data_IF_872518723660
#
_entry.id   IF_872518723660
#
_cell.length_a   1.000
_cell.length_b   1.000
_cell.length_c   1.000
_cell.angle_alpha   90.00
_cell.angle_beta   90.00
_cell.angle_gamma   90.00
#
_symmetry.space_group_name_H-M   'P 1'
#
loop_
_entity.id
_entity.type
_entity.pdbx_description
1 polymer ?
#
# COMPACT_ATOMS: atom_id res chain seq x y z
N UNK A 1 42.52 -57.48 -48.16
CA UNK A 1 42.58 -56.60 -47.75
C UNK A 1 40.84 -55.41 -48.26
N UNK A 2 40.38 -55.44 -48.95
CA UNK A 2 39.56 -54.58 -50.00
C UNK A 2 38.11 -54.80 -48.94
N UNK A 3 37.65 -56.42 -48.37
CA UNK A 3 36.61 -57.01 -47.68
C UNK A 3 36.57 -56.37 -46.14
N UNK A 4 37.94 -55.78 -45.52
CA UNK A 4 37.78 -55.30 -44.42
C UNK A 4 37.74 -54.13 -44.36
N UNK A 5 38.19 -53.18 -45.71
CA UNK A 5 38.41 -51.60 -45.40
C UNK A 5 36.35 -51.21 -45.37
N UNK A 6 35.49 -52.35 -46.16
CA UNK A 6 34.27 -52.01 -46.18
C UNK A 6 33.25 -52.10 -45.37
N UNK A 7 34.01 -53.76 -44.37
CA UNK A 7 32.84 -53.39 -42.91
C UNK A 7 33.51 -52.23 -41.81
N UNK A 8 34.45 -51.97 -41.91
CA UNK A 8 35.40 -50.50 -41.30
C UNK A 8 33.95 -48.95 -41.78
N UNK A 9 33.94 -49.05 -42.77
CA UNK A 9 33.51 -48.26 -43.52
C UNK A 9 31.84 -48.19 -43.05
N UNK A 10 31.18 -49.47 -43.46
CA UNK A 10 29.50 -49.54 -42.68
C UNK A 10 29.39 -49.45 -41.39
N UNK A 11 30.66 -49.84 -40.01
CA UNK A 11 30.88 -49.67 -38.58
C UNK A 11 30.27 -48.09 -38.53
N UNK A 12 31.12 -47.19 -39.12
CA UNK A 12 31.49 -45.74 -39.17
C UNK A 12 30.36 -45.40 -39.45
N UNK A 13 29.48 -45.72 -40.11
CA UNK A 13 27.76 -45.06 -41.29
C UNK A 13 27.37 -45.32 -40.33
N UNK A 14 27.03 -46.64 -39.37
CA UNK A 14 26.29 -47.24 -38.26
C UNK A 14 26.12 -46.47 -37.19
N UNK A 15 27.64 -45.58 -36.26
CA UNK A 15 27.92 -45.22 -34.85
C UNK A 15 27.38 -43.43 -35.69
N UNK A 16 27.68 -43.22 -37.28
CA UNK A 16 27.25 -41.93 -37.21
C UNK A 16 25.49 -41.77 -36.92
N UNK A 17 24.51 -42.61 -37.22
CA UNK A 17 23.43 -42.84 -37.64
C UNK A 17 22.51 -42.61 -36.18
N UNK A 18 23.23 -43.25 -34.88
CA UNK A 18 23.32 -43.43 -33.03
C UNK A 18 23.45 -42.19 -32.92
N UNK A 19 24.10 -40.91 -33.58
CA UNK A 19 24.21 -39.68 -33.04
C UNK A 19 23.37 -38.36 -33.30
N UNK A 20 22.56 -38.86 -34.34
CA UNK A 20 21.01 -38.26 -34.68
C UNK A 20 19.98 -38.97 -33.34
N UNK A 21 20.40 -38.54 -32.29
CA UNK A 21 19.91 -38.70 -31.22
C UNK A 21 19.77 -37.55 -30.65
N UNK A 22 18.60 -37.09 -30.47
CA UNK A 22 17.62 -35.91 -29.07
C UNK A 22 18.25 -34.33 -29.51
N UNK A 23 18.75 -34.10 -30.84
CA UNK A 23 18.53 -32.41 -30.34
C UNK A 23 17.05 -31.99 -30.40
N UNK A 24 16.79 -32.27 -28.70
CA UNK A 24 15.38 -31.81 -28.15
C UNK A 24 15.73 -30.04 -28.52
N UNK A 25 14.96 -29.97 -29.15
CA UNK A 25 15.03 -28.43 -30.00
C UNK A 25 14.82 -27.76 -28.50
N UNK A 26 15.58 -26.76 -28.05
CA UNK A 26 15.96 -26.08 -26.10
C UNK A 26 14.32 -25.41 -26.93
N UNK A 27 13.42 -25.60 -25.95
CA UNK A 27 12.21 -24.78 -26.56
C UNK A 27 12.48 -23.19 -26.15
N UNK A 28 12.52 -22.34 -27.19
CA UNK A 28 12.81 -21.17 -26.80
C UNK A 28 11.75 -20.71 -25.56
N UNK A 29 12.39 -19.91 -24.29
CA UNK A 29 11.64 -19.27 -23.08
C UNK A 29 11.71 -18.20 -23.59
N UNK A 30 9.91 -18.06 -23.52
CA UNK A 30 10.01 -16.65 -23.38
C UNK A 30 10.15 -16.02 -21.93
N UNK A 31 11.31 -14.90 -21.62
CA UNK A 31 11.83 -14.51 -20.25
C UNK A 31 10.78 -13.19 -20.49
N UNK A 32 9.82 -12.68 -19.67
CA UNK A 32 9.48 -11.76 -18.80
C UNK A 32 10.07 -10.93 -17.77
N UNK A 33 10.18 -9.71 -17.77
CA UNK A 33 10.90 -8.84 -16.56
C UNK A 33 9.95 -8.16 -15.94
N UNK A 34 10.13 -8.41 -14.68
CA UNK A 34 9.32 -7.92 -13.40
C UNK A 34 9.95 -6.79 -12.25
N UNK A 35 9.02 -5.69 -12.45
CA UNK A 35 9.44 -4.55 -11.68
C UNK A 35 8.53 -4.58 -10.38
N UNK A 36 9.53 -4.52 -9.25
CA UNK A 36 8.01 -4.19 -7.93
C UNK A 36 9.38 -3.88 -7.08
N UNK A 37 8.69 -2.60 -5.83
CA UNK A 37 9.50 -2.48 -4.96
C UNK A 37 9.72 -3.48 -3.54
N UNK A 38 8.70 -4.27 -3.53
CA UNK A 38 8.72 -5.81 -2.85
C UNK A 38 8.73 -6.92 -2.71
N UNK A 39 10.34 -6.72 -1.89
CA UNK A 39 11.30 -8.59 -1.59
C UNK A 39 10.37 -9.80 -2.08
N UNK A 40 9.27 -9.64 -1.14
CA UNK A 40 8.09 -10.73 -1.49
C UNK A 40 8.08 -11.40 -3.22
N UNK A 41 8.09 -10.35 -3.82
CA UNK A 41 7.75 -10.62 -5.51
C UNK A 41 9.13 -11.69 -5.89
N UNK A 42 9.67 -11.65 -5.36
CA UNK A 42 11.14 -12.85 -5.53
C UNK A 42 10.81 -14.27 -5.27
N UNK A 43 9.74 -14.19 -4.60
CA UNK A 43 9.23 -15.49 -3.95
C UNK A 43 8.31 -15.94 -4.96
N UNK A 44 7.58 -14.78 -5.50
CA UNK A 44 6.20 -15.11 -6.21
C UNK A 44 6.85 -15.39 -7.71
N UNK A 45 7.84 -14.94 -7.67
CA UNK A 45 8.46 -14.90 -9.65
C UNK A 45 8.99 -16.42 -9.25
N UNK A 46 9.82 -16.75 -8.37
CA UNK A 46 10.13 -18.25 -8.60
C UNK A 46 9.02 -19.08 -8.12
N UNK A 47 7.57 -18.80 -7.92
CA UNK A 47 7.02 -20.02 -7.41
C UNK A 47 6.18 -19.88 -8.67
N UNK A 48 5.87 -18.48 -9.84
CA UNK A 48 5.52 -19.29 -10.93
C UNK A 48 6.35 -20.02 -12.12
N UNK A 49 7.39 -19.28 -11.98
CA UNK A 49 8.61 -20.69 -12.88
C UNK A 49 8.53 -22.10 -12.96
N UNK A 50 8.68 -22.24 -11.37
CA UNK A 50 8.49 -23.62 -11.37
C UNK A 50 7.34 -24.10 -11.48
N UNK A 51 5.76 -23.51 -11.19
CA UNK A 51 5.17 -23.70 -12.17
C UNK A 51 4.36 -23.81 -13.47
N UNK A 52 5.18 -22.76 -14.17
CA UNK A 52 5.25 -22.58 -15.70
C UNK A 52 6.36 -24.37 -16.35
N UNK A 53 7.17 -24.08 -15.55
CA UNK A 53 8.24 -25.69 -15.48
C UNK A 53 7.08 -27.04 -15.80
N UNK A 54 6.18 -26.77 -14.33
CA UNK A 54 5.68 -28.31 -14.18
C UNK A 54 4.29 -28.45 -15.21
N UNK A 55 3.88 -27.31 -15.78
CA UNK A 55 2.96 -27.06 -16.95
C UNK A 55 3.61 -27.62 -17.87
N UNK A 56 5.34 -27.46 -18.29
CA UNK A 56 5.77 -27.81 -19.39
C UNK A 56 5.21 -26.24 -20.49
N UNK A 57 5.02 -25.19 -20.06
CA UNK A 57 4.96 -24.01 -20.26
C UNK A 57 6.73 -23.26 -20.65
N UNK A 58 7.23 -22.96 -21.65
CA UNK A 58 8.06 -22.03 -21.83
C UNK A 58 7.84 -20.40 -22.05
N UNK A 59 7.64 -20.07 -20.13
CA UNK A 59 7.75 -19.00 -19.68
C UNK A 59 8.70 -19.07 -18.46
N UNK A 60 9.02 -17.81 -18.39
CA UNK A 60 10.08 -17.15 -17.25
C UNK A 60 9.95 -16.13 -16.99
N UNK A 61 9.74 -15.96 -15.70
CA UNK A 61 9.85 -14.09 -15.08
C UNK A 61 11.28 -13.96 -14.77
N UNK A 62 11.91 -12.82 -14.79
CA UNK A 62 12.85 -12.40 -13.88
C UNK A 62 12.30 -11.40 -13.02
N UNK A 63 12.90 -11.31 -11.96
CA UNK A 63 12.76 -9.51 -10.90
C UNK A 63 13.83 -9.16 -10.50
N UNK A 64 12.92 -7.65 -10.98
CA UNK A 64 14.13 -6.59 -10.43
C UNK A 64 13.41 -5.80 -9.40
N UNK A 65 14.19 -5.74 -8.03
CA UNK A 65 14.10 -4.93 -7.04
C UNK A 65 14.14 -3.57 -7.38
N UNK A 66 13.05 -2.38 -6.92
CA UNK A 66 12.80 -0.88 -7.78
C UNK A 66 12.90 -0.41 -6.65
N UNK A 67 13.60 0.24 -5.32
CA UNK A 67 13.32 0.59 -4.11
C UNK A 67 12.60 1.64 -4.52
N UNK A 68 11.61 2.06 -3.43
CA UNK A 68 10.65 2.79 -3.10
C UNK A 68 11.27 4.35 -3.79
N UNK A 69 12.48 5.26 -3.41
CA UNK A 69 12.12 6.50 -3.51
C UNK A 69 13.20 6.75 -5.00
N UNK A 70 13.35 5.02 -5.95
CA UNK A 70 13.47 5.06 -7.64
C UNK A 70 12.90 5.04 -7.95
N UNK A 71 11.17 4.62 -8.25
CA UNK A 71 10.36 3.51 -8.99
C UNK A 71 9.27 4.94 -9.68
N UNK A 72 9.70 5.99 -9.74
CA UNK A 72 9.11 7.41 -10.65
C UNK A 72 10.12 7.26 -11.75
N UNK A 73 11.40 7.81 -11.43
CA UNK A 73 12.55 8.22 -12.02
C UNK A 73 12.91 7.16 -12.47
N UNK A 74 13.12 6.15 -11.96
CA UNK A 74 13.75 4.79 -13.29
C UNK A 74 13.02 4.58 -13.93
N UNK A 75 11.74 4.41 -14.24
CA UNK A 75 10.71 3.97 -14.76
C UNK A 75 10.41 4.89 -16.12
N UNK A 76 10.39 5.95 -15.73
CA UNK A 76 10.35 7.12 -16.78
C UNK A 76 11.74 7.24 -17.41
N UNK A 77 12.86 6.80 -17.34
CA UNK A 77 14.03 6.47 -17.89
C UNK A 77 13.73 5.47 -18.54
N UNK A 78 13.40 4.44 -18.51
CA UNK A 78 13.47 3.17 -19.05
C UNK A 78 12.34 3.06 -20.40
N UNK A 79 11.34 4.14 -19.97
CA UNK A 79 10.06 4.51 -20.81
C UNK A 79 10.85 5.15 -22.09
N UNK A 80 11.63 6.16 -21.94
CA UNK A 80 12.11 6.63 -22.54
C UNK A 80 13.07 5.77 -23.47
N UNK A 81 13.96 5.08 -23.06
CA UNK A 81 14.87 4.36 -23.66
C UNK A 81 14.17 3.21 -24.25
N UNK A 82 13.04 3.18 -24.20
CA UNK A 82 12.14 1.71 -25.29
C UNK A 82 12.63 0.58 -24.34
N UNK A 83 13.21 0.43 -22.56
CA UNK A 83 13.34 -0.60 -22.34
C UNK A 83 12.73 -1.10 -20.98
N UNK A 84 11.59 -0.81 -21.09
CA UNK A 84 10.65 -0.43 -19.59
C UNK A 84 10.50 -1.98 -19.24
N UNK A 85 10.02 -2.37 -18.15
CA UNK A 85 10.32 -4.22 -18.38
C UNK A 85 8.63 -4.53 -18.33
N UNK A 86 8.54 -5.51 -18.26
CA UNK A 86 6.96 -6.14 -19.21
C UNK A 86 5.54 -5.53 -18.46
N UNK A 87 6.23 -6.10 -16.98
CA UNK A 87 5.46 -5.96 -15.50
C UNK A 87 6.09 -4.81 -14.76
N UNK A 88 5.26 -4.12 -14.37
CA UNK A 88 5.55 -3.35 -13.16
C UNK A 88 4.44 -3.44 -12.05
N UNK A 89 4.72 -3.40 -10.76
CA UNK A 89 4.00 -3.34 -9.94
C UNK A 89 4.83 -2.53 -8.97
N UNK A 90 4.00 -0.97 -9.00
CA UNK A 90 4.39 0.42 -8.60
C UNK A 90 3.37 0.75 -7.17
N UNK A 91 3.39 1.38 -6.45
CA UNK A 91 2.62 2.28 -5.72
C UNK A 91 1.22 2.81 -6.45
N UNK A 92 0.17 2.10 -5.87
CA UNK A 92 -1.16 2.63 -7.04
C UNK A 92 -1.56 4.20 -6.83
N UNK A 93 -1.06 4.83 -5.82
CA UNK A 93 -0.83 6.77 -6.20
C UNK A 93 -0.21 7.41 -7.62
N UNK A 94 0.61 6.62 -8.19
CA UNK A 94 1.72 6.80 -9.48
C UNK A 94 0.89 6.43 -10.91
N UNK A 95 -0.26 5.75 -10.67
CA UNK A 95 -0.56 4.62 -11.82
C UNK A 95 -1.68 5.70 -12.52
N UNK A 96 -2.60 6.96 -11.97
CA UNK A 96 -3.08 7.83 -13.11
C UNK A 96 -2.21 8.80 -13.69
N UNK A 97 -0.75 9.55 -13.16
CA UNK A 97 0.34 9.53 -13.90
C UNK A 97 0.58 8.84 -14.59
N UNK A 98 0.89 7.64 -14.71
CA UNK A 98 1.87 6.77 -15.65
C UNK A 98 0.66 6.12 -16.57
N UNK A 99 -0.76 6.09 -16.52
CA UNK A 99 -2.08 6.15 -17.47
C UNK A 99 -2.10 7.13 -18.40
N UNK A 100 -2.14 8.23 -17.86
CA UNK A 100 -2.32 10.09 -18.18
C UNK A 100 -1.18 10.05 -19.62
N UNK A 101 0.02 8.98 -19.44
CA UNK A 101 0.89 9.05 -20.53
C UNK A 101 1.14 7.66 -21.51
N UNK A 102 0.10 7.35 -21.26
CA UNK A 102 0.09 5.60 -21.80
C UNK A 102 0.99 4.79 -21.30
N UNK A 103 1.76 5.09 -20.54
CA UNK A 103 2.75 3.64 -19.85
C UNK A 103 2.11 2.12 -19.75
N UNK A 104 1.11 1.77 -19.59
CA UNK A 104 0.86 0.46 -18.99
C UNK A 104 -0.72 0.53 -20.29
N UNK A 105 -0.36 -1.19 -20.69
CA UNK A 105 -1.30 -1.74 -21.55
C UNK A 105 -3.05 -1.82 -21.30
N UNK A 106 -4.34 -1.57 -22.10
CA UNK A 106 -5.60 -1.97 -22.00
C UNK A 106 -5.65 -3.65 -21.70
N UNK A 107 -6.21 -3.45 -20.34
CA UNK A 107 -6.02 -5.09 -19.96
C UNK A 107 -7.74 -5.55 -19.92
N UNK A 108 -8.63 -4.75 -20.06
CA UNK A 108 -10.15 -4.74 -19.55
C UNK A 108 -10.94 -5.87 -19.70
N UNK A 109 -10.47 -6.25 -20.63
CA UNK A 109 -11.60 -7.83 -21.01
C UNK A 109 -11.00 -8.68 -20.34
N UNK A 110 -9.53 -9.05 -20.33
CA UNK A 110 -8.63 -10.02 -19.77
C UNK A 110 -9.16 -9.28 -18.10
N UNK A 111 -9.38 -8.43 -17.65
CA UNK A 111 -9.28 -8.28 -16.27
C UNK A 111 -10.97 -8.82 -15.75
N UNK A 112 -11.75 -8.04 -16.53
CA UNK A 112 -13.32 -8.46 -16.07
C UNK A 112 -13.75 -10.20 -16.24
N UNK A 113 -13.15 -11.08 -17.25
CA UNK A 113 -12.91 -12.36 -17.59
C UNK A 113 -12.30 -13.10 -16.05
N UNK A 114 -12.01 -12.72 -14.86
CA UNK A 114 -11.02 -13.00 -14.10
C UNK A 114 -12.57 -13.27 -13.22
N UNK A 115 -12.69 -14.68 -12.08
CA UNK A 115 -13.65 -15.31 -11.95
C UNK A 115 -14.06 -14.43 -10.35
N UNK A 116 -13.29 -13.74 -9.98
CA UNK A 116 -12.92 -12.79 -9.05
C UNK A 116 -12.88 -11.48 -9.04
N UNK A 117 -13.22 -10.46 -10.29
CA UNK A 117 -13.00 -9.56 -10.58
C UNK A 117 -13.60 -8.73 -9.51
N UNK A 118 -14.90 -9.15 -9.59
CA UNK A 118 -15.88 -8.25 -7.93
C UNK A 118 -15.61 -8.36 -6.78
N UNK A 119 -14.56 -9.17 -6.27
CA UNK A 119 -13.95 -9.29 -5.21
C UNK A 119 -12.78 -8.26 -5.01
N UNK A 120 -12.40 -7.44 -5.88
CA UNK A 120 -11.00 -6.38 -6.05
C UNK A 120 -11.78 -5.57 -5.45
N UNK A 121 -10.82 -4.89 -4.85
CA UNK A 121 -11.32 -3.40 -3.89
C UNK A 121 -11.63 -2.30 -5.14
N UNK A 122 -12.93 -1.69 -5.50
CA UNK A 122 -13.04 -1.06 -6.47
C UNK A 122 -12.57 0.34 -6.47
N UNK A 123 -12.34 1.00 -5.08
CA UNK A 123 -11.72 2.11 -5.33
C UNK A 123 -10.12 1.96 -5.15
N UNK A 124 -9.43 1.01 -5.58
CA UNK A 124 -8.14 0.93 -5.42
C UNK A 124 -8.18 0.49 -6.90
N UNK A 125 -9.24 -0.56 -7.45
CA UNK A 125 -8.89 -0.09 -8.91
C UNK A 125 -9.26 0.89 -9.65
N UNK A 126 -10.15 1.64 -9.34
CA UNK A 126 -10.13 3.13 -9.68
C UNK A 126 -9.11 3.94 -10.01
N UNK A 127 -7.65 3.88 -9.26
CA UNK A 127 -6.65 4.50 -9.97
C UNK A 127 -5.64 3.64 -11.09
N UNK A 128 -6.31 2.24 -10.86
CA UNK A 128 -5.53 2.03 -12.13
C UNK A 128 -6.40 1.85 -13.54
N UNK A 129 -7.71 2.66 -13.14
CA UNK A 129 -8.33 3.01 -14.56
C UNK A 129 -7.85 4.46 -15.22
N UNK A 130 -8.36 4.70 -16.56
CA UNK A 130 -8.30 5.74 -17.24
C UNK A 130 -9.77 5.89 -18.08
N UNK A 131 -10.96 6.55 -17.96
CA UNK A 131 -11.56 6.19 -19.68
C UNK A 131 -12.36 5.75 -19.18
N UNK A 132 -12.96 4.55 -18.23
CA UNK A 132 -13.72 3.27 -18.20
C UNK A 132 -12.93 2.06 -18.42
N UNK A 133 -11.84 2.10 -19.09
CA UNK A 133 -10.87 1.16 -19.30
C UNK A 133 -9.88 0.83 -17.75
N UNK A 134 -9.50 -0.45 -18.00
CA UNK A 134 -8.63 -1.02 -16.86
C UNK A 134 -7.38 -1.10 -17.18
N UNK A 135 -6.18 -0.57 -16.46
CA UNK A 135 -4.36 -0.51 -16.91
C UNK A 135 -3.43 -1.24 -15.93
N UNK A 136 -4.42 -1.83 -14.51
CA UNK A 136 -3.67 -2.34 -13.58
C UNK A 136 -4.66 -2.63 -12.87
N UNK A 137 -4.45 -3.97 -12.17
CA UNK A 137 -4.99 -4.38 -10.88
C UNK A 137 -4.55 -4.62 -9.92
N UNK A 138 -5.31 -3.90 -8.39
CA UNK A 138 -4.68 -4.05 -7.23
C UNK A 138 -3.60 -5.65 -6.90
N UNK A 139 -2.41 -5.18 -6.13
CA UNK A 139 -1.52 -6.57 -6.08
C UNK A 139 -1.75 -6.26 -4.79
N UNK A 140 -1.29 -5.33 -3.88
CA UNK A 140 -1.36 -4.87 -2.49
C UNK A 140 -1.81 -4.55 -1.66
N UNK A 141 -2.09 -4.51 -0.59
CA UNK A 141 -3.13 -3.60 0.16
C UNK A 141 -2.62 -3.14 1.39
N UNK A 142 -1.61 -1.89 1.58
CA UNK A 142 -1.78 -1.28 3.26
C UNK A 142 -3.54 -0.48 3.38
N UNK A 143 -3.53 -0.44 4.67
CA UNK A 143 -4.66 0.22 5.53
C UNK A 143 -4.46 1.08 6.49
N UNK A 144 -4.69 2.53 6.56
CA UNK A 144 -4.50 3.23 7.45
C UNK A 144 -5.34 2.94 9.09
N UNK A 145 -4.92 2.72 9.94
CA UNK A 145 -6.09 2.37 11.00
C UNK A 145 -5.27 3.05 12.46
N UNK A 146 -5.50 3.35 13.90
CA UNK A 146 -5.61 2.82 15.05
C UNK A 146 -5.54 2.41 15.47
N UNK A 147 -3.86 1.89 15.94
CA UNK A 147 -3.62 0.89 17.06
C UNK A 147 -3.57 1.69 18.54
N UNK A 148 -4.13 0.87 19.74
CA UNK A 148 -3.82 1.58 20.84
C UNK A 148 -3.21 -0.22 22.03
N UNK A 149 -2.73 0.30 22.89
CA UNK A 149 -2.42 -0.82 23.87
C UNK A 149 -3.55 -0.90 25.25
N UNK A 150 -3.89 -2.60 25.12
CA UNK A 150 -5.06 -2.66 25.64
C UNK A 150 -4.52 -2.39 27.36
N UNK A 151 -2.55 -2.80 27.55
CA UNK A 151 -2.12 -2.85 29.22
C UNK A 151 -2.84 -1.51 29.52
N UNK A 152 -2.27 -0.06 28.89
CA UNK A 152 -2.50 1.11 29.40
C UNK A 152 -4.05 1.42 29.49
N UNK A 153 -4.80 0.98 28.60
CA UNK A 153 -6.55 1.46 28.78
C UNK A 153 -6.45 0.57 29.92
N UNK A 154 -6.44 -0.78 30.68
CA UNK A 154 -6.61 -1.30 31.75
C UNK A 154 -5.91 -0.23 32.90
N UNK A 155 -4.71 0.13 32.78
CA UNK A 155 -4.16 1.03 33.47
C UNK A 155 -4.59 2.39 34.39
N UNK A 156 -5.41 2.95 32.90
CA UNK A 156 -6.62 3.99 33.00
C UNK A 156 -7.61 3.97 33.38
N UNK A 157 -8.29 2.48 33.30
CA UNK A 157 -9.78 2.65 33.99
C UNK A 157 -10.54 2.43 32.67
N UNK A 158 -10.14 2.22 31.92
CA UNK A 158 -10.65 2.10 30.15
C UNK A 158 -11.06 1.13 29.68
N UNK A 159 -12.04 0.24 29.34
CA UNK A 159 -12.71 -0.75 28.71
C UNK A 159 -11.16 -1.34 28.15
N UNK A 160 -10.06 -2.15 27.93
CA UNK A 160 -9.32 -2.78 26.62
C UNK A 160 -10.07 -3.05 25.57
N UNK A 161 -11.05 -3.47 25.55
CA UNK A 161 -11.57 -4.09 24.04
C UNK A 161 -12.80 -2.74 23.46
N UNK A 162 -13.07 -2.11 24.46
CA UNK A 162 -13.55 -0.33 23.41
C UNK A 162 -12.66 1.02 23.36
N UNK A 163 -11.89 0.47 21.69
CA UNK A 163 -11.29 1.85 21.61
C UNK A 163 -12.15 3.23 21.10
N UNK A 164 -11.58 4.11 21.21
CA UNK A 164 -12.58 5.26 20.88
C UNK A 164 -12.65 5.12 18.99
N UNK A 165 -14.34 5.12 19.10
CA UNK A 165 -14.94 5.14 17.76
C UNK A 165 -15.18 6.67 17.34
N UNK A 166 -15.41 7.54 18.04
CA UNK A 166 -15.14 9.36 17.67
C UNK A 166 -13.89 9.91 17.88
N UNK A 167 -14.16 11.28 17.64
CA UNK A 167 -13.33 12.27 17.86
C UNK A 167 -13.19 12.91 19.67
N UNK A 168 -14.73 12.63 19.96
CA UNK A 168 -14.37 13.03 21.51
C UNK A 168 -14.04 11.71 21.88
N UNK A 169 -14.64 10.91 22.05
CA UNK A 169 -14.45 9.49 22.55
C UNK A 169 -12.21 9.63 22.79
N UNK A 170 -11.74 9.75 21.42
CA UNK A 170 -9.78 10.25 21.15
C UNK A 170 -9.45 11.23 22.35
N UNK A 171 -10.64 12.14 22.09
CA UNK A 171 -10.09 13.15 23.54
C UNK A 171 -10.26 12.90 24.60
N UNK A 172 -11.01 12.30 24.88
CA UNK A 172 -11.74 11.75 26.45
C UNK A 172 -10.83 10.76 26.66
N UNK A 173 -10.21 9.85 25.75
CA UNK A 173 -9.11 8.77 26.38
C UNK A 173 -8.48 9.20 26.28
N UNK A 174 -7.84 9.65 24.99
CA UNK A 174 -6.53 10.76 25.51
C UNK A 174 -6.17 11.38 26.54
N UNK A 175 -7.04 12.09 26.99
CA UNK A 175 -6.83 12.99 28.36
C UNK A 175 -6.52 11.74 30.07
N UNK A 176 -7.22 10.74 29.69
CA UNK A 176 -6.48 9.77 31.10
C UNK A 176 -5.76 8.84 30.63
N UNK A 177 -5.18 8.35 29.28
CA UNK A 177 -3.91 8.18 28.87
C UNK A 177 -2.66 8.89 29.10
N UNK A 178 -2.68 10.22 29.03
CA UNK A 178 -2.32 11.24 29.23
C UNK A 178 -1.52 11.48 30.31
N UNK A 179 -0.21 11.23 31.16
CA UNK A 179 0.50 11.09 32.49
C UNK A 179 1.64 11.48 32.84
N UNK A 180 1.59 12.51 34.00
CA UNK A 180 3.15 12.58 33.95
C UNK A 180 2.97 11.55 35.64
N UNK A 181 4.09 10.65 35.29
CA UNK A 181 3.99 9.07 36.01
C UNK A 181 5.04 9.46 37.20
N UNK A 182 6.17 10.05 37.01
CA UNK A 182 6.86 10.44 38.65
C UNK A 182 6.37 12.09 38.88
N UNK A 183 5.77 12.81 38.93
CA UNK A 183 5.09 13.97 39.18
C UNK A 183 6.01 15.29 39.28
N UNK A 184 7.18 14.84 38.13
CA UNK A 184 7.94 16.15 37.96
C UNK A 184 7.64 17.11 37.24
N UNK A 185 6.29 17.02 37.00
CA UNK A 185 5.54 18.30 35.78
C UNK A 185 5.80 17.88 34.13
N UNK A 186 6.68 16.76 34.11
CA UNK A 186 6.83 16.72 32.40
C UNK A 186 5.70 15.18 32.12
N UNK A 187 5.18 15.36 31.12
CA UNK A 187 4.39 14.17 30.42
C UNK A 187 5.22 13.10 30.26
N UNK A 188 5.37 11.85 30.71
CA UNK A 188 5.85 10.86 30.68
C UNK A 188 5.28 9.50 29.66
N UNK A 189 3.92 9.90 29.46
CA UNK A 189 2.88 9.13 29.19
C UNK A 189 2.14 9.42 28.13
N UNK A 190 2.36 9.53 26.59
CA UNK A 190 0.73 10.60 25.70
C UNK A 190 -0.12 9.64 25.70
N UNK A 191 -1.35 10.00 25.14
CA UNK A 191 -2.77 9.28 24.91
C UNK A 191 -2.51 8.78 23.94
N UNK A 192 -2.12 10.01 22.98
CA UNK A 192 -1.88 9.79 21.42
C UNK A 192 -0.66 10.78 20.94
N UNK A 193 -0.62 10.17 19.71
CA UNK A 193 0.37 11.56 18.90
C UNK A 193 -0.08 11.55 17.53
N UNK A 194 0.89 12.70 16.95
CA UNK A 194 0.24 13.22 15.99
C UNK A 194 1.25 12.16 14.63
N UNK A 195 0.69 12.36 13.24
CA UNK A 195 1.36 11.06 12.18
C UNK A 195 2.15 12.74 11.12
N UNK A 196 3.32 13.36 11.84
CA UNK A 196 3.27 14.41 10.91
C UNK A 196 5.00 13.80 10.04
N UNK A 197 5.90 14.61 9.89
CA UNK A 197 7.06 14.86 9.13
C UNK A 197 6.85 14.86 7.80
N UNK A 198 5.93 15.01 6.84
CA UNK A 198 6.09 14.83 5.82
C UNK A 198 4.71 14.43 5.04
N UNK A 199 4.70 15.34 3.67
CA UNK A 199 3.26 15.36 3.18
C UNK A 199 2.71 13.90 2.89
N UNK A 200 3.22 12.75 2.72
CA UNK A 200 2.36 11.62 2.33
C UNK A 200 2.19 10.98 3.84
N UNK A 201 2.76 11.36 4.77
CA UNK A 201 2.46 10.63 6.17
C UNK A 201 1.01 11.55 6.14
N UNK A 202 0.65 12.78 6.10
CA UNK A 202 -0.93 13.54 6.18
C UNK A 202 -1.98 12.37 5.40
N UNK A 203 -1.28 12.25 4.09
CA UNK A 203 -1.89 11.75 2.84
C UNK A 203 -2.24 10.50 3.85
N UNK A 204 -2.05 9.53 4.43
CA UNK A 204 -1.99 8.94 4.75
C UNK A 204 -2.88 8.62 6.16
N UNK A 205 -2.73 9.28 7.17
CA UNK A 205 -2.96 9.28 8.60
C UNK A 205 -4.10 10.50 8.46
N UNK A 206 -3.96 11.55 8.17
CA UNK A 206 -4.59 12.57 8.30
C UNK A 206 -6.16 12.59 7.19
N UNK A 207 -5.90 12.48 6.14
CA UNK A 207 -6.99 12.32 4.94
C UNK A 207 -8.21 11.24 5.48
N UNK A 208 -7.99 10.12 6.63
CA UNK A 208 -9.43 9.25 6.69
C UNK A 208 -10.40 10.20 8.05
N UNK A 209 -9.30 11.15 8.73
CA UNK A 209 -10.59 12.20 9.29
C UNK A 209 -11.02 13.31 8.54
N UNK A 210 -10.24 13.96 7.98
CA UNK A 210 -11.23 14.68 6.75
C UNK A 210 -12.33 13.87 6.35
N UNK A 211 -11.94 12.84 5.90
CA UNK A 211 -13.23 12.05 5.04
C UNK A 211 -14.32 11.44 5.98
N UNK A 212 -13.96 11.42 7.42
CA UNK A 212 -14.72 11.29 8.45
C UNK A 212 -15.61 12.22 8.64
N UNK A 213 -15.20 13.31 8.50
CA UNK A 213 -16.19 14.53 8.54
C UNK A 213 -17.08 14.97 7.28
N UNK A 214 -16.78 14.40 6.65
CA UNK A 214 -17.57 14.64 4.92
C UNK A 214 -16.97 15.27 4.51
N UNK A 215 -15.02 15.67 4.39
CA UNK A 215 -14.69 16.42 3.90
C UNK A 215 -13.94 15.85 2.39
N UNK A 216 -13.01 16.33 1.05
CA UNK A 216 -12.81 15.71 0.53
C UNK A 216 -11.46 16.83 0.25
N UNK A 217 -10.35 16.08 -0.60
CA UNK A 217 -9.31 17.30 -0.77
C UNK A 217 -9.36 17.29 -2.63
N UNK A 218 -10.25 17.02 -3.33
CA UNK A 218 -10.16 16.58 -4.13
C UNK A 218 -11.51 15.83 -4.58
N UNK A 219 -12.08 16.34 -6.11
CA UNK A 219 -13.57 15.62 -6.51
C UNK A 219 -13.27 14.11 -6.62
N UNK A 220 -14.01 13.44 -7.20
CA UNK A 220 -13.85 11.56 -7.24
C UNK A 220 -12.62 11.48 -8.60
N UNK A 221 -13.08 12.70 -9.65
CA UNK A 221 -12.24 12.51 -10.80
C UNK A 221 -10.55 13.21 -10.45
N UNK A 222 -10.15 13.83 -10.03
CA UNK A 222 -8.93 14.46 -9.40
C UNK A 222 -9.09 15.66 -9.74
N UNK A 223 -10.19 16.32 -11.01
CA UNK A 223 -10.10 17.74 -11.50
C UNK A 223 -10.03 19.01 -10.74
N UNK A 224 -10.89 18.79 -9.19
CA UNK A 224 -11.22 20.08 -8.84
C UNK A 224 -10.86 20.01 -7.55
N UNK A 225 -10.36 20.86 -6.75
CA UNK A 225 -9.78 20.93 -5.28
C UNK A 225 -11.02 21.68 -4.51
N UNK A 226 -11.22 20.60 -3.25
CA UNK A 226 -12.24 20.38 -3.01
C UNK A 226 -11.60 20.93 -1.31
N UNK A 227 -10.95 20.93 -1.38
CA UNK A 227 -10.21 21.46 -0.32
C UNK A 227 -10.31 22.16 0.78
N UNK A 228 -10.82 23.50 0.23
CA UNK A 228 -11.17 24.63 1.17
C UNK A 228 -12.73 24.56 1.78
N UNK A 229 -13.13 23.75 2.85
CA UNK A 229 -14.36 23.21 2.86
C UNK A 229 -14.38 23.44 4.73
N UNK A 230 -15.78 23.93 5.02
CA UNK A 230 -15.71 23.92 6.55
C UNK A 230 -15.54 22.61 7.18
N UNK A 231 -15.40 21.46 6.69
CA UNK A 231 -15.99 20.27 6.93
C UNK A 231 -14.00 20.11 7.06
N UNK A 232 -13.08 20.61 6.42
CA UNK A 232 -11.60 20.39 6.05
C UNK A 232 -11.13 21.24 7.44
N UNK A 233 -11.45 22.68 7.18
CA UNK A 233 -11.09 23.54 7.97
C UNK A 233 -11.44 22.69 9.84
N UNK A 234 -12.61 22.19 10.29
CA UNK A 234 -13.03 21.99 11.50
C UNK A 234 -11.85 20.39 11.43
N UNK A 235 -11.73 19.90 10.47
CA UNK A 235 -10.24 18.61 10.88
C UNK A 235 -9.08 19.01 10.83
N UNK A 236 -9.05 19.64 10.44
CA UNK A 236 -7.25 20.92 10.62
C UNK A 236 -6.86 21.19 12.10
N UNK A 237 -8.58 22.12 12.52
CA UNK A 237 -8.35 22.30 13.49
C UNK A 237 -8.64 21.51 14.68
N UNK A 238 -9.34 20.12 14.31
CA UNK A 238 -9.46 19.15 15.22
C UNK A 238 -7.98 18.83 15.99
N UNK A 239 -7.22 18.69 14.72
CA UNK A 239 -5.69 17.87 15.10
C UNK A 239 -4.63 18.88 15.72
N UNK A 240 -5.23 20.23 15.25
CA UNK A 240 -4.60 21.32 16.17
C UNK A 240 -4.82 21.57 17.35
N UNK A 241 -6.12 21.09 17.78
CA UNK A 241 -6.54 20.74 19.12
C UNK A 241 -6.05 19.71 20.28
N UNK A 242 -5.98 19.03 19.54
CA UNK A 242 -5.31 17.41 20.03
C UNK A 242 -4.03 17.95 20.75
N UNK A 243 -3.04 18.52 20.40
CA UNK A 243 -1.86 19.56 20.74
C UNK A 243 -1.57 19.97 21.93
N UNK A 244 -2.61 21.73 20.77
CA UNK A 244 -2.80 22.81 21.62
C UNK A 244 -4.01 23.07 23.33
N UNK A 245 -4.93 22.34 22.62
CA UNK A 245 -5.99 22.36 23.91
C UNK A 245 -6.30 21.04 24.44
N UNK A 246 -6.33 20.14 24.01
CA UNK A 246 -6.74 18.76 24.79
C UNK A 246 -4.98 18.28 25.37
N UNK A 247 -4.06 18.48 24.66
CA UNK A 247 -2.66 18.45 25.32
C UNK A 247 -2.70 16.92 25.67
N UNK A 248 -3.44 16.09 24.36
CA UNK A 248 -2.83 14.26 24.19
C UNK A 248 -2.12 14.07 23.71
N UNK A 249 -1.39 14.71 22.73
CA UNK A 249 -0.27 14.78 21.93
C UNK A 249 0.50 15.61 22.03
N UNK A 250 1.87 15.25 21.90
CA UNK A 250 2.96 15.95 22.12
C UNK A 250 3.60 16.80 21.08
N UNK A 251 3.65 18.18 21.17
CA UNK A 251 3.98 18.86 20.39
C UNK A 251 5.11 18.84 19.39
N UNK A 252 6.04 18.02 20.02
CA UNK A 252 7.19 16.98 19.30
C UNK A 252 6.62 16.34 18.12
N UNK A 253 5.73 15.62 18.44
CA UNK A 253 4.84 14.64 17.15
C UNK A 253 4.07 15.20 15.81
N UNK A 254 4.47 16.60 16.08
CA UNK A 254 4.21 17.13 14.49
C UNK A 254 5.60 16.95 13.48
N UNK A 255 6.94 16.68 13.75
CA UNK A 255 7.74 16.27 13.25
C UNK A 255 8.05 14.41 13.51
N UNK A 256 7.09 13.69 13.96
CA UNK A 256 7.70 12.69 14.26
C UNK A 256 7.02 11.34 13.07
N UNK A 257 8.36 10.64 12.60
CA UNK A 257 8.20 10.14 11.13
C UNK A 257 7.45 8.03 12.21
N UNK A 258 7.09 7.45 11.10
CA UNK A 258 6.30 6.52 11.26
C UNK A 258 7.27 5.67 12.47
N UNK A 259 9.02 5.76 12.55
CA UNK A 259 9.51 5.02 13.57
C UNK A 259 9.42 5.80 15.00
N UNK A 260 8.97 6.73 15.02
CA UNK A 260 9.30 7.39 16.57
C UNK A 260 7.77 7.20 17.17
N UNK A 261 6.66 7.36 15.91
CA UNK A 261 5.59 6.75 16.87
C UNK A 261 5.23 5.51 17.63
N UNK A 262 5.91 4.86 16.53
CA UNK A 262 6.27 2.95 16.73
C UNK A 262 7.27 2.84 17.63
N UNK A 263 8.30 3.17 17.68
CA UNK A 263 9.00 3.11 19.44
C UNK A 263 8.63 3.33 20.46
N UNK A 264 7.83 5.07 20.17
CA UNK A 264 7.45 5.30 21.85
C UNK A 264 5.77 4.19 22.12
N UNK A 265 4.86 3.61 21.73
CA UNK A 265 4.06 2.68 21.47
C UNK A 265 4.58 1.67 22.32
N UNK A 266 5.93 0.82 21.38
CA UNK A 266 6.32 -0.06 21.84
C UNK A 266 6.86 -0.08 23.34
N UNK A 267 7.82 1.11 23.51
CA UNK A 267 8.10 1.65 25.06
C UNK A 267 7.13 1.85 26.21
N UNK A 268 5.95 1.55 25.99
CA UNK A 268 4.79 2.33 26.74
C UNK A 268 4.49 3.79 26.77
N UNK A 269 4.92 4.43 26.15
CA UNK A 269 5.05 6.22 26.19
C UNK A 269 4.12 6.18 24.97
N UNK A 270 3.46 5.92 24.21
CA UNK A 270 2.22 6.01 23.59
C UNK A 270 1.23 4.86 23.78
N UNK A 271 -0.16 5.27 24.24
CA UNK A 271 -1.19 5.01 24.28
C UNK A 271 -1.91 4.36 23.14
N UNK A 272 -1.76 5.47 22.13
CA UNK A 272 -2.51 5.04 21.21
C UNK A 272 -1.75 5.70 19.57
N UNK A 273 -1.86 5.18 18.80
CA UNK A 273 -0.84 5.80 17.12
C UNK A 273 -1.64 5.20 16.20
N UNK A 274 -1.47 6.19 15.13
CA UNK A 274 -1.69 6.07 13.66
C UNK A 274 -1.21 4.94 12.95
N UNK A 275 -1.49 3.91 12.71
CA UNK A 275 -0.15 2.98 11.91
C UNK A 275 -0.86 2.12 10.54
N UNK A 276 -0.55 1.15 10.36
CA UNK A 276 -1.49 0.17 9.60
C UNK A 276 -1.29 -1.44 9.49
N UNK A 277 -1.62 -2.34 8.72
CA UNK A 277 -1.60 -3.48 8.88
C UNK A 277 0.19 -3.60 8.91
N UNK A 278 0.69 -3.12 8.48
CA UNK A 278 2.35 -3.33 8.49
C UNK A 278 2.98 -3.14 10.12
N UNK A 279 2.46 -2.96 10.79
CA UNK A 279 2.63 -2.75 12.15
C UNK A 279 2.82 -4.25 13.03
N UNK A 280 1.62 -5.24 12.17
CA UNK A 280 1.55 -6.05 12.79
C UNK A 280 2.48 -7.01 13.16
N UNK A 281 3.18 -7.22 11.98
CA UNK A 281 4.33 -8.48 12.33
C UNK A 281 5.45 -7.47 12.81
N UNK A 282 5.60 -6.04 13.07
CA UNK A 282 6.54 -5.95 13.53
C UNK A 282 6.76 -6.15 14.95
N UNK A 283 5.22 -5.62 15.49
CA UNK A 283 5.09 -5.84 16.76
C UNK A 283 4.92 -7.22 16.81
N UNK A 284 4.65 -7.94 16.78
CA UNK A 284 4.94 -9.80 16.57
C UNK A 284 6.08 -9.97 17.06
N UNK A 285 7.57 -9.34 16.63
CA UNK A 285 8.26 -9.51 16.52
C UNK A 285 9.26 -8.79 17.83
N UNK A 286 8.83 -7.37 17.76
CA UNK A 286 9.36 -6.30 18.49
C UNK A 286 9.27 -6.29 20.32
N UNK A 287 7.78 -6.61 20.22
CA UNK A 287 7.05 -6.52 21.66
C UNK A 287 6.30 -7.60 21.33
N UNK A 288 6.44 -9.06 21.80
CA UNK A 288 5.34 -9.99 21.45
C UNK A 288 4.90 -10.23 22.23
N UNK A 289 4.88 -9.47 23.38
CA UNK A 289 4.05 -9.76 24.78
C UNK A 289 3.27 -8.82 25.28
N UNK A 290 2.88 -7.43 24.21
CA UNK A 290 2.19 -6.47 24.21
C UNK A 290 0.74 -6.76 23.75
N UNK A 291 0.10 -6.93 24.88
CA UNK A 291 -1.92 -6.90 24.28
C UNK A 291 -2.12 -5.42 23.72
N UNK A 292 -2.34 -5.60 22.60
CA UNK A 292 -3.15 -4.33 21.46
C UNK A 292 -3.94 -4.83 20.89
N UNK A 293 -5.03 -3.25 20.27
CA UNK A 293 -6.00 -3.99 19.35
C UNK A 293 -5.53 -3.15 18.13
N UNK A 294 -6.40 -2.58 17.26
CA UNK A 294 -6.48 -2.29 15.99
C UNK A 294 -8.00 -1.97 15.91
N UNK A 295 -7.95 -0.62 15.21
CA UNK A 295 -9.59 -0.29 14.59
C UNK A 295 -9.86 0.80 14.06
N UNK A 296 -10.85 1.66 13.26
CA UNK A 296 -10.64 2.07 12.30
C UNK A 296 -10.07 3.53 13.16
N UNK A 297 -9.79 4.84 12.63
CA UNK A 297 -9.26 5.99 12.46
C UNK A 297 -11.04 6.48 12.98
N UNK A 298 -10.55 6.93 14.25
CA UNK A 298 -11.98 7.86 15.02
C UNK A 298 -12.29 9.07 14.58
N UNK A 299 -14.15 8.83 14.30
CA UNK A 299 -14.62 9.42 12.84
C UNK A 299 -15.12 11.11 14.03
N UNK A 300 -16.04 11.96 12.87
CA UNK A 300 -16.15 12.99 13.85
C UNK A 300 -18.01 12.29 14.26
N UNK A 301 -18.21 12.24 15.06
CA UNK A 301 -19.77 12.53 15.48
C UNK A 301 -20.22 12.29 14.91
N UNK A 302 -20.76 13.06 13.45
CA UNK A 302 -22.06 12.82 12.57
C UNK A 302 -21.62 12.18 11.14
N UNK A 303 -20.56 11.65 11.22
CA UNK A 303 -19.33 11.02 10.21
C UNK A 303 -19.32 9.54 10.09
N UNK A 304 -18.59 9.63 9.26
CA UNK A 304 -18.72 7.83 8.65
C UNK A 304 -17.49 7.42 8.61
N UNK A 305 -16.90 6.25 9.39
CA UNK A 305 -15.44 5.54 9.34
C UNK A 305 -14.88 5.37 8.06
N UNK A 306 -13.79 6.18 7.59
CA UNK A 306 -12.48 6.03 6.83
C UNK A 306 -11.18 5.63 6.93
N UNK A 307 -10.72 4.96 5.70
CA UNK A 307 -9.65 4.41 5.94
C UNK A 307 -8.67 5.12 4.86
N UNK A 308 -7.24 5.24 5.19
CA UNK A 308 -6.38 5.32 3.76
C UNK A 308 -6.57 3.92 2.95
N UNK A 309 -6.44 3.93 1.52
CA UNK A 309 -5.92 2.79 0.79
C UNK A 309 -4.69 2.75 -0.18
N UNK A 310 -3.73 2.52 0.65
CA UNK A 310 -2.33 2.56 -0.08
C UNK A 310 -1.98 0.79 -0.43
N UNK A 311 -0.62 0.57 -0.97
CA UNK A 311 -0.42 -0.72 -2.04
C UNK A 311 0.33 -0.73 -2.94
N UNK A 312 0.01 -1.46 -3.75
CA UNK A 312 0.54 -1.39 -4.79
C UNK A 312 -0.61 -1.80 -5.92
N UNK A 313 -0.74 -1.51 -7.31
CA UNK A 313 -1.51 -1.50 -8.66
C UNK A 313 0.10 -2.97 -9.43
N UNK A 314 -0.47 -3.81 -9.74
CA UNK A 314 0.21 -4.25 -11.11
C UNK A 314 -0.32 -4.08 -12.39
N UNK A 315 0.66 -3.73 -13.74
CA UNK A 315 -0.36 -3.45 -14.62
C UNK A 315 1.29 -4.09 -15.82
N UNK A 316 0.84 -4.15 -16.94
CA UNK A 316 1.23 -4.68 -18.56
C UNK A 316 2.00 -3.26 -18.97
N UNK A 317 3.52 -3.46 -19.21
CA UNK A 317 3.72 -2.08 -19.97
C UNK A 317 3.53 -2.06 -21.48
N UNK A 318 3.06 -0.79 -22.36
CA UNK A 318 2.66 -0.62 -23.33
C UNK A 318 3.69 -1.41 -24.23
N UNK A 319 5.22 -1.14 -24.02
CA UNK A 319 6.25 -1.97 -24.63
C UNK A 319 7.06 -3.47 -24.27
N UNK A 320 5.73 -4.05 -23.76
CA UNK A 320 6.46 -5.72 -23.44
C UNK A 320 5.59 -6.32 -24.66
N UNK A 321 6.70 -7.14 -25.34
CA UNK A 321 6.43 -7.81 -26.42
C UNK A 321 5.59 -9.48 -26.19
N UNK A 322 5.11 -9.52 -25.22
CA UNK A 322 4.71 -11.18 -24.52
C UNK A 322 3.51 -10.47 -23.68
N UNK A 323 2.63 -10.02 -24.15
CA UNK A 323 1.19 -9.76 -23.59
C UNK A 323 0.87 -11.03 -23.30
N UNK A 324 0.46 -12.28 -23.78
CA UNK A 324 -0.03 -13.46 -22.96
C UNK A 324 0.90 -13.98 -22.01
N UNK A 325 2.22 -14.24 -22.04
CA UNK A 325 3.28 -14.51 -21.13
C UNK A 325 2.84 -14.03 -20.01
N UNK A 326 2.73 -12.42 -20.05
CA UNK A 326 2.70 -11.20 -19.09
C UNK A 326 1.29 -11.51 -18.08
N UNK A 327 0.15 -11.71 -18.90
CA UNK A 327 -1.39 -11.85 -18.36
C UNK A 327 -0.84 -13.45 -17.64
N UNK A 328 -0.60 -14.25 -17.82
CA UNK A 328 -0.28 -15.87 -17.50
C UNK A 328 0.69 -15.27 -16.09
N UNK A 329 1.42 -14.34 -15.96
CA UNK A 329 2.20 -13.97 -14.71
C UNK A 329 1.01 -13.30 -13.90
N UNK A 330 -0.15 -12.42 -14.40
CA UNK A 330 -1.03 -11.51 -13.48
C UNK A 330 -1.71 -12.35 -12.91
N UNK A 331 -2.49 -13.47 -13.71
CA UNK A 331 -3.16 -14.37 -13.15
C UNK A 331 -2.41 -15.42 -11.91
N UNK A 332 -1.30 -15.88 -12.00
CA UNK A 332 -0.81 -16.01 -10.88
C UNK A 332 -0.17 -15.14 -10.00
N UNK A 333 0.14 -14.22 -10.39
CA UNK A 333 0.03 -12.97 -8.81
C UNK A 333 -1.24 -13.32 -7.90
N UNK A 334 -2.21 -12.75 -8.85
CA UNK A 334 -3.33 -12.26 -7.92
C UNK A 334 -4.20 -13.68 -7.47
N UNK A 335 -3.61 -15.22 -7.98
CA UNK A 335 -4.76 -15.88 -7.44
C UNK A 335 -4.47 -16.33 -5.63
N UNK A 336 -5.53 -17.42 -5.45
CA UNK A 336 -5.50 -17.27 -4.01
C UNK A 336 -4.63 -18.04 -3.31
N UNK A 337 -3.90 -18.94 -4.11
CA UNK A 337 -2.26 -20.11 -3.99
C UNK A 337 -1.39 -18.59 -3.60
N UNK A 338 -0.99 -17.99 -4.47
CA UNK A 338 -0.26 -17.04 -4.46
C UNK A 338 -0.55 -15.86 -3.38
N UNK A 339 -1.36 -15.42 -3.36
CA UNK A 339 -1.82 -14.33 -2.26
C UNK A 339 -2.02 -14.99 -0.53
N UNK A 340 -2.19 -16.23 -0.41
CA UNK A 340 -2.00 -16.69 0.65
C UNK A 340 -0.75 -17.19 1.20
N UNK A 341 0.00 -17.91 0.46
CA UNK A 341 1.33 -18.70 0.60
C UNK A 341 2.37 -17.86 0.75
N UNK A 342 2.29 -16.62 -0.56
CA UNK A 342 3.46 -15.49 0.06
C UNK A 342 3.30 -14.37 0.63
N UNK A 343 2.02 -13.79 -0.20
CA UNK A 343 1.47 -12.54 0.68
C UNK A 343 1.35 -13.23 2.43
N UNK A 344 -0.08 -13.56 2.47
CA UNK A 344 -0.64 -13.36 3.56
C UNK A 344 0.34 -13.75 4.74
N UNK A 345 1.09 -14.72 4.82
CA UNK A 345 2.05 -15.75 4.87
C UNK A 345 2.76 -14.80 5.53
N UNK A 346 3.23 -13.45 5.21
CA UNK A 346 4.44 -12.18 5.32
C UNK A 346 3.49 -11.00 5.93
N UNK A 347 1.91 -11.40 6.23
CA UNK A 347 1.23 -10.32 6.50
C UNK A 347 0.65 -9.08 5.63
N UNK A 348 0.93 -9.69 4.72
CA UNK A 348 0.09 -8.49 3.67
C UNK A 348 -1.09 -8.89 3.27
N UNK A 349 -2.30 -8.01 3.34
CA UNK A 349 -3.32 -8.14 3.15
C UNK A 349 -3.75 -8.50 1.47
N UNK A 350 -3.95 -9.78 1.64
CA UNK A 350 -4.76 -10.15 -0.12
C UNK A 350 -5.35 -9.05 -0.48
N UNK A 351 -5.79 -9.18 -1.63
CA UNK A 351 -6.68 -7.79 -2.41
C UNK A 351 -8.22 -8.83 -2.62
N UNK A 352 -8.08 -9.61 -1.77
CA UNK A 352 -9.87 -10.13 -1.69
C UNK A 352 -10.05 -10.49 -0.18
N UNK A 353 -11.41 -9.32 0.45
CA UNK A 353 -11.78 -10.33 1.62
C UNK A 353 -12.15 -11.47 1.67
N UNK A 354 -12.62 -12.45 0.47
CA UNK A 354 -12.78 -13.72 0.90
C UNK A 354 -11.57 -14.34 0.63
N UNK A 355 -10.06 -13.86 1.13
CA UNK A 355 -9.20 -14.73 0.98
C UNK A 355 -8.21 -14.79 2.78
N UNK A 356 -9.32 -13.64 3.22
CA UNK A 356 -8.99 -13.34 4.90
C UNK A 356 -9.12 -14.33 5.91
N UNK A 357 -10.27 -15.43 6.00
CA UNK A 357 -10.12 -16.78 6.25
C UNK A 357 -9.13 -17.86 5.43
N UNK A 358 -7.79 -17.38 5.58
CA UNK A 358 -6.90 -18.26 5.60
C UNK A 358 -5.96 -18.50 7.31
N UNK A 359 -5.13 -19.80 6.96
CA UNK A 359 -4.49 -20.20 8.25
C UNK A 359 -3.27 -19.63 8.78
N UNK A 360 -3.20 -18.24 7.98
CA UNK A 360 -2.10 -17.24 8.35
C UNK A 360 -2.58 -16.13 9.46
N UNK A 361 -4.14 -15.82 8.70
CA UNK A 361 -4.43 -14.77 9.61
C UNK A 361 -5.21 -15.48 10.57
N UNK A 362 -5.88 -16.73 10.79
CA UNK A 362 -6.33 -17.26 12.31
C UNK A 362 -5.56 -16.72 12.90
N UNK A 363 -4.81 -17.13 13.18
CA UNK A 363 -3.47 -17.17 14.26
C UNK A 363 -3.21 -15.74 15.21
N UNK A 364 -3.50 -14.57 13.79
CA UNK A 364 -3.29 -13.77 13.70
C UNK A 364 -4.73 -12.42 14.24
N UNK A 365 -5.92 -12.46 14.91
CA UNK A 365 -7.06 -12.09 14.12
C UNK A 365 -7.08 -10.04 14.37
N UNK A 366 -6.45 -9.94 14.40
CA UNK A 366 -5.71 -8.40 14.12
C UNK A 366 -6.39 -8.12 12.62
N UNK A 367 -5.38 -9.03 12.00
CA UNK A 367 -5.98 -9.21 10.19
C UNK A 367 -7.08 -8.97 9.98
N UNK A 368 -7.65 -10.02 10.24
CA UNK A 368 -8.98 -10.49 10.13
C UNK A 368 -10.07 -9.02 10.26
N UNK A 369 -9.54 -8.06 11.45
CA UNK A 369 -9.98 -6.60 11.29
C UNK A 369 -10.53 -5.52 9.79
N UNK A 370 -8.95 -5.94 9.46
CA UNK A 370 -9.28 -5.19 7.84
C UNK A 370 -10.42 -5.68 6.62
N UNK A 371 -10.96 -6.96 6.96
CA UNK A 371 -11.81 -7.18 5.77
C UNK A 371 -13.17 -6.17 6.03
N UNK A 372 -13.05 -5.49 7.24
CA UNK A 372 -14.15 -4.55 7.63
C UNK A 372 -13.96 -2.92 6.97
N UNK A 373 -12.49 -2.47 6.95
CA UNK A 373 -12.06 -1.50 6.64
C UNK A 373 -12.09 -1.07 5.16
N UNK A 374 -11.90 -2.22 3.97
CA UNK A 374 -12.09 -2.59 2.89
C UNK A 374 -13.05 -2.10 2.16
N UNK A 375 -14.17 -2.03 2.22
CA UNK A 375 -15.09 -1.06 1.82
C UNK A 375 -15.55 0.43 2.06
N UNK A 376 -14.31 1.16 2.83
CA UNK A 376 -14.55 2.27 3.22
C UNK A 376 -13.10 2.69 2.61
N UNK A 377 -12.12 2.22 2.34
CA UNK A 377 -10.54 2.22 2.17
C UNK A 377 -10.88 3.36 0.90
N UNK A 378 -10.66 3.99 0.61
CA UNK A 378 -9.83 4.90 -0.76
C UNK A 378 -8.64 5.64 -0.53
N UNK A 379 -8.15 5.85 -1.62
CA UNK A 379 -7.17 7.41 -1.83
C UNK A 379 -7.70 8.48 -3.35
N UNK A 380 -7.20 9.12 -2.80
CA UNK A 380 -7.48 10.22 -4.12
C UNK A 380 -7.03 9.83 -5.16
N UNK A 381 -7.91 10.01 -6.57
CA UNK A 381 -7.29 10.19 -7.69
C UNK A 381 -6.79 11.39 -8.36
N UNK A 382 -5.19 11.41 -8.50
CA UNK A 382 -5.03 12.45 -9.37
C UNK A 382 -3.85 11.88 -9.98
N UNK A 383 -3.42 12.48 -11.57
CA UNK A 383 -2.21 12.50 -12.15
C UNK A 383 -0.52 13.47 -11.64
N UNK A 384 -1.56 14.23 -10.55
CA UNK A 384 -0.11 15.19 -9.85
C UNK A 384 -0.25 15.20 -7.85
N UNK A 385 -0.32 13.28 -7.92
CA UNK A 385 -0.96 13.63 -6.66
C UNK A 385 0.65 13.49 -5.65
N UNK A 386 1.62 13.39 -6.08
CA UNK A 386 2.82 14.02 -5.34
C UNK A 386 3.14 15.43 -5.21
N UNK A 387 2.89 15.96 -6.58
CA UNK A 387 2.87 17.59 -6.23
C UNK A 387 1.82 17.76 -5.27
N UNK A 388 0.70 17.26 -4.64
CA UNK A 388 -0.39 17.73 -4.18
C UNK A 388 0.19 17.51 -2.61
N UNK A 389 1.83 16.61 -2.31
CA UNK A 389 2.47 16.60 -1.07
C UNK A 389 2.95 18.07 -0.16
N UNK A 390 3.31 18.92 -1.08
CA UNK A 390 4.10 20.25 -0.28
C UNK A 390 2.82 20.77 0.26
N UNK A 391 1.99 21.08 -0.59
CA UNK A 391 0.15 22.24 -0.21
C UNK A 391 -0.25 21.37 0.63
N UNK A 392 -0.42 20.42 1.15
CA UNK A 392 -0.67 19.72 2.63
C UNK A 392 0.10 20.06 3.49
N UNK A 393 1.57 19.63 3.25
CA UNK A 393 2.28 19.57 4.16
C UNK A 393 2.47 20.95 4.70
N UNK A 394 2.28 22.42 4.31
CA UNK A 394 1.99 23.54 4.57
C UNK A 394 0.92 23.62 5.13
N UNK A 395 -0.15 22.94 4.85
CA UNK A 395 -1.46 23.44 5.59
C UNK A 395 -1.30 23.39 6.87
N UNK A 396 -0.72 21.96 7.50
CA UNK A 396 -0.66 20.98 8.18
C UNK A 396 0.61 21.96 9.07
N UNK A 397 1.51 21.84 9.04
CA UNK A 397 2.94 22.67 9.45
C UNK A 397 2.44 23.88 10.23
N UNK A 398 1.53 25.09 9.20
CA UNK A 398 1.53 26.13 9.77
C UNK A 398 -0.10 26.12 10.60
N UNK A 399 -0.94 25.49 10.41
CA UNK A 399 -1.71 25.23 11.36
C UNK A 399 -1.12 24.51 12.58
N UNK A 400 -0.97 23.31 13.09
CA UNK A 400 0.10 22.59 14.04
C UNK A 400 0.61 23.31 14.76
N UNK A 401 1.88 24.34 14.08
CA UNK A 401 2.93 24.77 14.73
C UNK A 401 2.15 26.38 15.40
N UNK A 402 1.14 26.50 15.21
CA UNK A 402 -0.32 27.74 15.40
C UNK A 402 0.64 28.38 15.10
N UNK A 403 1.11 28.23 13.80
CA UNK A 403 1.84 30.20 12.97
C UNK A 403 -0.13 30.66 12.05
N UNK A 404 -0.66 29.78 11.88
CA UNK A 404 -2.09 30.11 11.03
C UNK A 404 -3.03 29.91 11.94
N UNK A 405 -4.51 30.25 11.34
CA UNK A 405 -5.28 29.52 11.68
C UNK A 405 -5.54 28.14 11.19
N UNK A 406 -6.63 27.19 11.14
CA UNK A 406 -6.60 25.92 10.46
C UNK A 406 -7.74 26.83 9.46
N UNK A 407 -8.47 27.51 9.33
CA UNK A 407 -9.28 28.32 8.27
C UNK A 407 -8.10 29.14 7.00
N UNK A 408 -6.67 29.97 7.55
CA UNK A 408 -6.34 30.31 6.43
C UNK A 408 -5.24 29.24 6.12
N UNK A 409 -4.88 28.73 6.56
CA UNK A 409 -3.79 27.36 6.57
C UNK A 409 -4.73 26.56 5.16
N UNK A 410 -5.97 25.66 5.41
CA UNK A 410 -6.47 24.90 4.67
C UNK A 410 -7.09 26.35 3.22
N UNK A 411 -6.99 27.33 3.07
CA UNK A 411 -7.56 28.34 2.25
C UNK A 411 -6.67 28.66 1.26
N UNK A 412 -5.45 28.80 1.80
CA UNK A 412 -3.93 28.99 0.98
C UNK A 412 -3.45 27.51 0.74
N UNK A 413 -3.63 26.86 1.45
CA UNK A 413 -3.12 25.27 0.71
C UNK A 413 -4.02 24.53 -1.17
N UNK A 414 -5.25 25.50 -0.49
CA UNK A 414 -6.45 25.10 -1.68
C UNK A 414 -6.00 25.55 -2.56
N UNK A 415 -5.37 27.29 -2.85
CA UNK A 415 -4.94 28.43 -3.33
C UNK A 415 -3.50 26.86 -4.59
N UNK A 416 -2.95 26.94 -3.51
CA UNK A 416 -1.75 25.86 -4.09
C UNK A 416 -1.72 24.76 -4.55
N UNK A 417 -2.98 24.50 -4.28
CA UNK A 417 -3.52 22.59 -5.09
C UNK A 417 -3.84 23.09 -6.22
N UNK A 418 -4.79 24.45 -6.55
CA UNK A 418 -5.44 24.91 -7.84
C UNK A 418 -4.40 25.07 -8.67
N UNK A 419 -3.42 25.52 -7.96
CA UNK A 419 -2.18 25.50 -9.39
C UNK A 419 -1.67 24.70 -9.70
N UNK A 420 -1.79 23.71 -8.64
CA UNK A 420 -0.66 22.31 -8.96
C UNK A 420 -1.72 21.25 -10.05
N UNK A 421 -2.78 21.82 -9.83
CA UNK A 421 -4.05 21.34 -10.95
C UNK A 421 -3.75 21.86 -12.20
N UNK A 422 -3.65 22.90 -12.22
CA UNK A 422 -3.58 23.97 -13.72
C UNK A 422 -2.09 23.71 -14.38
N UNK A 423 -1.31 23.64 -14.08
CA UNK A 423 0.16 23.16 -14.41
C UNK A 423 -0.12 21.60 -15.42
#
# INVERSE_FOLDING_TARGET
MKKVCLMMVLMLIMTSLFFIGNVQAEKDVTTIKVWDREVLMETTVKMFNQKMEGEGKSIRAEFELIPYAQQVSKFMAALAAGNAPDIYSLDLIQYPYFNSISAFRDITEEAKALPYFEELPQQMLKLGMREGRIYALPSSIDLSCLLWSKDLFKEAGLNPDKPPATWNELVEYGKKLTKDLDGDGVTDQWGFALAGASGGAYMFWFLPFLWSNGGAMLSDDGTEVLFNSPQNIEAVQFWKDLVHKHKIAPKSSINWNSGDRYNAFVAGKLAMFLGGNFNILSLEKDAPNLDYGITFIPKSESGQFSSFAGGNLIGITTQSKYPEATWEFIKFYTSGENLIEVWAKQGVLPIRSSLYDNKYFKIRPQYMEFAKFLPVARAPYSAKYNELYDPMQYCMEKALLDQMSAEDAVREAAEKMEKVLME
#
